data_IF_796389421685
#
_entry.id   IF_796389421685
#
_cell.length_a   1.000
_cell.length_b   1.000
_cell.length_c   1.000
_cell.angle_alpha   90.00
_cell.angle_beta   90.00
_cell.angle_gamma   90.00
#
_symmetry.space_group_name_H-M   'P 1'
#
loop_
_entity.id
_entity.type
_entity.pdbx_description
1 polymer ?
#
# COMPACT_ATOMS: atom_id res chain seq x y z
N UNK A 1 -36.07 -26.89 24.21
CA UNK A 1 -35.51 -27.96 25.16
C UNK A 1 -34.65 -28.80 24.05
N UNK A 2 -35.08 -28.87 23.26
CA UNK A 2 -34.43 -29.83 22.20
C UNK A 2 -33.13 -29.28 21.65
N UNK A 3 -33.59 -28.40 20.76
CA UNK A 3 -31.97 -27.54 20.39
C UNK A 3 -31.29 -27.02 21.17
N UNK A 4 -31.45 -26.65 22.51
CA UNK A 4 -30.31 -26.56 23.30
C UNK A 4 -29.11 -28.04 24.00
N UNK A 5 -30.27 -29.05 23.94
CA UNK A 5 -29.57 -30.49 24.36
C UNK A 5 -28.57 -30.62 22.98
N UNK A 6 -28.88 -30.30 21.69
CA UNK A 6 -27.76 -30.32 20.79
C UNK A 6 -26.63 -29.09 20.35
N UNK A 7 -27.37 -27.97 20.71
CA UNK A 7 -26.39 -26.71 21.00
C UNK A 7 -24.74 -26.65 20.96
N UNK A 8 -24.93 -27.38 22.09
CA UNK A 8 -24.00 -27.63 22.82
C UNK A 8 -22.44 -28.49 22.40
N UNK A 9 -23.11 -29.30 21.91
CA UNK A 9 -22.46 -30.76 21.21
C UNK A 9 -22.34 -30.17 19.94
N UNK A 10 -22.95 -29.55 18.90
CA UNK A 10 -23.02 -28.98 17.75
C UNK A 10 -21.73 -28.01 17.55
N UNK A 11 -21.89 -26.82 18.81
CA UNK A 11 -21.14 -26.23 19.00
C UNK A 11 -19.14 -26.12 19.25
N UNK A 12 -19.10 -27.43 20.19
CA UNK A 12 -17.85 -28.04 19.99
C UNK A 12 -17.46 -28.52 19.23
N UNK A 13 -18.19 -29.05 18.22
CA UNK A 13 -17.17 -29.81 17.45
C UNK A 13 -17.30 -28.55 15.36
N UNK A 14 -18.17 -27.31 15.74
CA UNK A 14 -17.81 -26.23 15.15
C UNK A 14 -16.18 -25.38 15.64
N UNK A 15 -16.52 -24.95 16.44
CA UNK A 15 -15.18 -24.60 17.86
C UNK A 15 -13.58 -25.68 17.39
N UNK A 16 -14.25 -26.78 16.77
CA UNK A 16 -13.10 -27.68 16.33
C UNK A 16 -12.95 -27.44 14.88
N UNK A 17 -13.27 -26.39 14.44
CA UNK A 17 -13.30 -26.66 12.88
C UNK A 17 -13.52 -28.41 12.07
N UNK A 18 -14.31 -28.61 12.74
CA UNK A 18 -15.04 -29.75 11.52
C UNK A 18 -15.77 -30.01 10.85
N UNK A 19 -16.00 -29.85 9.50
CA UNK A 19 -16.63 -29.92 8.46
C UNK A 19 -17.39 -30.92 8.58
N UNK A 20 -17.94 -32.50 8.75
CA UNK A 20 -18.45 -33.50 8.78
C UNK A 20 -18.11 -33.96 10.46
N UNK A 21 -19.18 -34.37 10.99
CA UNK A 21 -19.61 -34.70 12.03
C UNK A 21 -21.43 -35.80 12.42
N UNK A 22 -20.86 -36.63 13.28
CA UNK A 22 -22.30 -37.58 13.73
C UNK A 22 -22.71 -36.43 15.50
N UNK A 23 -23.82 -36.93 15.62
CA UNK A 23 -24.08 -36.39 16.92
C UNK A 23 -24.88 -37.39 17.32
N UNK A 24 -25.48 -38.53 18.21
CA UNK A 24 -26.52 -39.55 18.78
C UNK A 24 -26.95 -38.88 18.86
N UNK A 25 -28.45 -39.24 18.73
CA UNK A 25 -29.54 -38.88 19.70
C UNK A 25 -29.36 -39.45 21.10
N UNK A 26 -29.76 -38.42 22.19
CA UNK A 26 -29.63 -38.63 23.62
C UNK A 26 -30.80 -39.85 23.83
N UNK A 27 -30.58 -41.06 24.46
CA UNK A 27 -32.01 -41.54 24.35
C UNK A 27 -32.73 -40.77 26.00
N UNK A 28 -32.30 -40.10 26.30
CA UNK A 28 -32.49 -39.26 27.82
C UNK A 28 -33.34 -37.87 27.21
N UNK A 29 -33.29 -37.38 26.15
CA UNK A 29 -33.76 -36.56 25.14
C UNK A 29 -34.48 -36.64 23.90
N UNK A 30 -35.08 -38.06 23.96
CA UNK A 30 -35.71 -38.40 22.85
C UNK A 30 -36.86 -39.49 23.58
N UNK A 31 -38.39 -39.24 24.06
CA UNK A 31 -38.81 -40.39 24.06
C UNK A 31 -39.45 -41.30 22.68
N UNK A 32 -39.62 -42.52 22.79
CA UNK A 32 -39.15 -43.62 21.81
C UNK A 32 -40.41 -43.49 21.05
N UNK A 33 -41.56 -42.56 21.56
CA UNK A 33 -42.62 -42.44 20.52
C UNK A 33 -42.75 -41.50 19.23
N UNK A 34 -41.82 -40.98 19.18
CA UNK A 34 -41.63 -40.05 17.97
C UNK A 34 -41.07 -40.34 16.83
N UNK A 35 -41.96 -40.24 16.09
CA UNK A 35 -41.71 -40.72 14.44
C UNK A 35 -41.09 -39.56 13.48
N UNK A 36 -40.71 -40.50 12.14
CA UNK A 36 -39.95 -39.70 11.43
C UNK A 36 -40.06 -38.00 11.16
N UNK A 37 -41.23 -37.84 11.39
CA UNK A 37 -41.79 -36.63 11.03
C UNK A 37 -41.04 -35.34 11.98
N UNK A 38 -40.74 -36.14 13.35
CA UNK A 38 -40.06 -34.77 13.96
C UNK A 38 -38.68 -34.91 13.93
N UNK A 39 -37.95 -35.85 12.82
CA UNK A 39 -36.62 -35.71 12.86
C UNK A 39 -36.38 -34.42 11.97
N UNK A 40 -37.13 -34.39 10.95
CA UNK A 40 -37.32 -33.64 9.54
C UNK A 40 -37.20 -32.07 10.25
N UNK A 41 -38.35 -32.06 11.45
CA UNK A 41 -38.27 -30.57 12.05
C UNK A 41 -37.64 -30.01 13.06
N UNK A 42 -36.35 -31.12 13.93
CA UNK A 42 -35.42 -30.32 14.33
C UNK A 42 -34.07 -30.63 13.23
N UNK A 43 -33.92 -31.33 12.49
CA UNK A 43 -33.26 -30.76 11.33
C UNK A 43 -32.97 -29.60 10.57
N UNK A 44 -34.38 -29.01 10.50
CA UNK A 44 -35.16 -28.25 9.66
C UNK A 44 -34.91 -27.28 10.66
N UNK A 45 -34.87 -26.98 12.20
CA UNK A 45 -34.65 -25.98 13.14
C UNK A 45 -33.30 -25.68 13.10
N UNK A 46 -32.45 -26.90 13.35
CA UNK A 46 -31.13 -26.87 13.27
C UNK A 46 -30.08 -25.80 12.33
N UNK A 47 -30.70 -25.88 11.14
CA UNK A 47 -30.79 -25.53 9.67
C UNK A 47 -31.14 -24.06 9.83
N UNK A 48 -31.72 -23.51 10.36
CA UNK A 48 -32.53 -22.33 10.04
C UNK A 48 -31.63 -21.47 11.44
N UNK A 49 -30.98 -21.99 12.28
CA UNK A 49 -30.05 -20.88 13.45
C UNK A 49 -29.00 -20.62 12.48
N UNK A 50 -28.46 -19.69 13.06
CA UNK A 50 -27.34 -19.03 12.98
C UNK A 50 -26.35 -19.57 13.52
N UNK A 51 -25.22 -20.32 13.24
CA UNK A 51 -24.32 -20.44 14.05
C UNK A 51 -22.48 -19.65 13.42
N UNK A 52 -21.55 -19.59 15.03
CA UNK A 52 -20.76 -18.53 14.47
C UNK A 52 -19.56 -19.35 15.34
N UNK A 53 -18.52 -19.12 14.82
CA UNK A 53 -17.52 -19.26 15.81
C UNK A 53 -16.42 -18.07 15.61
N UNK A 54 -15.67 -18.39 17.04
CA UNK A 54 -14.57 -17.19 17.01
C UNK A 54 -14.20 -16.69 15.54
N UNK A 55 -13.83 -17.36 14.66
CA UNK A 55 -13.40 -17.22 13.30
C UNK A 55 -14.11 -16.93 12.04
N UNK A 56 -15.48 -17.83 12.32
CA UNK A 56 -15.81 -17.82 10.72
C UNK A 56 -17.47 -17.85 11.34
N UNK A 57 -18.36 -17.30 10.56
CA UNK A 57 -19.99 -17.48 10.01
C UNK A 57 -19.83 -18.74 9.51
N UNK A 58 -20.91 -20.19 10.29
CA UNK A 58 -21.08 -21.64 9.74
C UNK A 58 -22.31 -21.44 9.16
N UNK A 59 -22.47 -21.78 8.08
CA UNK A 59 -23.29 -22.82 7.26
C UNK A 59 -23.81 -24.08 7.82
N UNK A 60 -24.56 -24.63 8.15
CA UNK A 60 -24.60 -26.04 9.09
C UNK A 60 -25.93 -26.62 8.27
N UNK A 61 -25.79 -27.44 7.68
CA UNK A 61 -27.06 -28.51 6.95
C UNK A 61 -26.90 -30.18 7.63
N UNK A 62 -27.95 -29.92 8.34
CA UNK A 62 -28.24 -31.33 9.55
C UNK A 62 -29.27 -32.63 8.57
N UNK A 63 -28.57 -33.71 8.62
CA UNK A 63 -29.68 -34.27 7.87
C UNK A 63 -29.74 -35.51 8.61
N UNK A 64 -30.63 -36.50 8.76
CA UNK A 64 -30.61 -37.88 9.74
C UNK A 64 -32.01 -38.34 10.08
N UNK A 65 -31.78 -39.76 10.75
CA UNK A 65 -32.60 -40.16 11.78
C UNK A 65 -32.52 -40.21 13.04
N UNK A 66 -34.01 -41.15 13.70
CA UNK A 66 -33.94 -40.58 14.71
C UNK A 66 -33.03 -41.05 16.19
N UNK A 67 -31.87 -42.28 15.52
CA UNK A 67 -30.67 -42.07 16.38
C UNK A 67 -29.52 -41.40 16.09
N UNK A 68 -29.27 -40.82 14.93
CA UNK A 68 -28.41 -39.73 14.42
C UNK A 68 -28.57 -39.16 13.71
N UNK A 69 -27.72 -38.01 14.01
CA UNK A 69 -28.44 -36.67 12.76
C UNK A 69 -26.70 -36.53 12.34
N UNK A 70 -26.51 -36.56 11.35
CA UNK A 70 -25.14 -35.94 10.69
C UNK A 70 -25.22 -34.43 10.07
N UNK A 71 -23.97 -33.90 10.49
CA UNK A 71 -23.93 -32.79 10.11
C UNK A 71 -22.91 -32.15 9.25
N UNK A 72 -23.17 -31.49 7.95
CA UNK A 72 -21.86 -30.89 7.29
C UNK A 72 -21.63 -29.11 7.54
N UNK A 73 -20.86 -29.04 7.91
CA UNK A 73 -20.51 -27.51 8.03
C UNK A 73 -19.69 -26.69 6.60
N UNK A 74 -20.20 -25.78 6.78
CA UNK A 74 -19.66 -24.64 5.78
C UNK A 74 -19.02 -23.22 6.31
N UNK A 75 -17.96 -23.23 6.70
CA UNK A 75 -17.52 -22.13 7.39
C UNK A 75 -17.48 -21.16 6.29
N UNK A 76 -17.97 -19.85 7.11
CA UNK A 76 -17.85 -19.00 5.83
C UNK A 76 -16.31 -17.99 5.91
N UNK A 77 -15.59 -18.39 4.55
CA UNK A 77 -14.39 -17.79 4.48
C UNK A 77 -13.81 -16.07 5.84
N UNK A 78 -13.09 -16.13 6.49
CA UNK A 78 -12.89 -15.15 7.22
C UNK A 78 -13.27 -14.01 6.11
N UNK A 79 -13.63 -12.83 6.31
CA UNK A 79 -14.00 -11.64 5.72
C UNK A 79 -12.69 -10.88 5.62
N UNK A 80 -12.15 -11.59 4.64
CA UNK A 80 -10.69 -10.53 4.07
C UNK A 80 -11.23 -8.91 4.79
N UNK A 81 -10.13 -8.07 5.82
CA UNK A 81 -9.85 -7.09 6.61
C UNK A 81 -8.52 -6.83 6.25
N UNK A 82 -8.91 -5.20 5.58
CA UNK A 82 -7.75 -4.19 5.54
C UNK A 82 -8.03 -2.88 6.19
N UNK A 83 -7.20 -2.69 6.65
CA UNK A 83 -7.10 -1.18 7.31
C UNK A 83 -5.94 -0.30 7.02
N UNK A 84 -6.26 1.03 7.30
CA UNK A 84 -4.96 1.85 6.80
C UNK A 84 -4.29 2.02 8.20
N UNK A 85 -2.57 1.78 8.61
CA UNK A 85 -2.22 1.65 9.71
C UNK A 85 -1.24 3.08 9.82
N UNK A 86 -1.05 3.84 8.56
CA UNK A 86 -0.50 5.20 8.36
C UNK A 86 0.52 5.26 7.08
N UNK A 87 1.12 6.44 6.94
CA UNK A 87 1.64 6.63 5.66
C UNK A 87 3.02 7.30 6.13
N UNK A 88 3.63 7.12 5.14
CA UNK A 88 5.36 8.17 5.26
C UNK A 88 5.71 8.48 3.79
N UNK A 89 6.56 9.49 3.88
CA UNK A 89 7.24 9.99 2.63
C UNK A 89 8.54 8.96 2.22
N UNK A 90 9.25 8.84 1.34
CA UNK A 90 10.44 8.25 0.59
C UNK A 90 11.42 9.21 -0.11
N UNK A 91 12.39 9.59 0.12
CA UNK A 91 13.36 10.81 -0.83
C UNK A 91 14.27 9.62 -0.51
N UNK A 92 14.41 8.86 -2.57
CA UNK A 92 15.04 8.55 -2.57
C UNK A 92 15.89 8.72 -4.07
N UNK A 93 15.74 7.61 -4.57
CA UNK A 93 15.81 8.20 -6.05
C UNK A 93 14.32 8.39 -6.63
N UNK A 94 12.98 8.36 -5.88
CA UNK A 94 11.74 9.03 -6.19
C UNK A 94 11.05 9.37 -4.85
N UNK A 95 10.57 10.32 -5.12
CA UNK A 95 9.27 10.63 -4.39
C UNK A 95 8.47 9.52 -4.04
N UNK A 96 8.14 8.73 -3.10
CA UNK A 96 7.22 7.94 -3.09
C UNK A 96 6.19 7.83 -1.24
N UNK A 97 5.03 8.17 -2.11
CA UNK A 97 3.98 7.83 -0.95
C UNK A 97 4.17 6.48 -0.63
N UNK A 98 4.11 6.10 1.49
CA UNK A 98 3.98 4.63 1.62
C UNK A 98 2.65 4.71 1.94
N UNK A 99 2.03 3.80 1.83
CA UNK A 99 0.98 3.45 2.35
C UNK A 99 1.08 2.10 3.48
N UNK A 100 1.25 1.98 5.02
CA UNK A 100 0.90 0.85 5.84
C UNK A 100 0.00 0.40 6.29
N UNK A 101 -0.04 -0.86 5.29
CA UNK A 101 -1.25 -1.52 5.91
C UNK A 101 -1.87 -2.75 6.92
N UNK A 102 -2.70 -2.63 7.49
CA UNK A 102 -3.18 -3.95 8.32
C UNK A 102 -3.90 -5.03 7.74
N UNK A 103 -3.60 -5.94 7.73
CA UNK A 103 -4.42 -6.93 6.43
C UNK A 103 -3.99 -8.36 7.20
N UNK A 104 -5.62 -9.02 7.49
CA UNK A 104 -5.33 -10.22 7.59
C UNK A 104 -5.17 -11.67 6.36
N UNK A 105 -4.74 -12.56 7.36
CA UNK A 105 -4.19 -13.10 6.25
C UNK A 105 -5.00 -13.77 5.32
N UNK A 106 -6.36 -13.85 4.78
CA UNK A 106 -7.39 -14.18 4.52
C UNK A 106 -7.31 -13.29 3.06
N UNK A 107 -6.78 -11.87 3.61
CA UNK A 107 -6.33 -10.92 1.96
C UNK A 107 -5.65 -11.35 1.19
N UNK A 108 -5.33 -12.30 1.51
CA UNK A 108 -3.81 -13.05 0.53
C UNK A 108 -4.73 -14.34 -0.27
N UNK A 109 -5.48 -14.49 0.42
CA UNK A 109 -6.67 -15.95 -0.58
C UNK A 109 -7.70 -15.01 -1.79
N UNK A 110 -7.49 -14.07 -1.69
CA UNK A 110 -8.36 -12.86 -2.90
C UNK A 110 -7.99 -12.19 -3.66
N UNK A 111 -8.67 -11.79 -5.06
CA UNK A 111 -7.78 -10.99 -5.55
C UNK A 111 -7.56 -9.33 -5.11
N UNK A 112 -6.75 -8.98 -4.21
CA UNK A 112 -6.92 -8.30 -3.60
C UNK A 112 -5.56 -6.80 -4.28
N UNK A 113 -5.53 -6.12 -4.13
CA UNK A 113 -4.99 -4.64 -4.63
C UNK A 113 -5.04 -3.28 -3.89
N UNK A 114 -4.05 -2.75 -4.01
CA UNK A 114 -4.62 -1.37 -3.83
C UNK A 114 -3.86 -0.26 -5.30
N UNK A 115 -4.77 0.29 -5.72
CA UNK A 115 -4.82 1.13 -7.14
C UNK A 115 -4.71 2.88 -6.56
N UNK A 116 -3.63 3.15 -7.10
CA UNK A 116 -3.15 4.99 -6.94
C UNK A 116 -3.97 5.71 -8.31
N UNK A 117 -4.35 6.40 -8.19
CA UNK A 117 -4.80 7.59 -9.45
C UNK A 117 -4.43 8.48 -9.04
N UNK A 118 -3.03 9.15 -9.69
CA UNK A 118 -2.58 10.34 -9.63
C UNK A 118 -2.25 10.93 -11.03
N UNK A 119 -2.77 12.50 -11.09
CA UNK A 119 -2.21 13.28 -12.21
C UNK A 119 -2.57 12.49 -13.89
N UNK A 120 -3.87 12.10 -13.74
CA UNK A 120 -4.48 10.74 -14.71
C UNK A 120 -3.28 9.59 -15.21
N UNK A 121 -2.81 8.97 -14.30
CA UNK A 121 -2.24 7.78 -14.29
C UNK A 121 -2.80 7.11 -13.42
N UNK A 122 -2.65 5.80 -13.62
CA UNK A 122 -3.33 5.02 -12.49
C UNK A 122 -2.42 3.79 -12.60
N UNK A 123 -2.21 3.36 -10.74
CA UNK A 123 -1.12 2.57 -10.55
C UNK A 123 -1.97 1.16 -9.46
N UNK A 124 -1.74 -0.22 -10.10
CA UNK A 124 -2.35 -1.42 -9.39
C UNK A 124 -0.96 -1.58 -8.83
N UNK A 125 -0.93 -1.88 -7.28
CA UNK A 125 0.03 -3.03 -6.92
C UNK A 125 -0.85 -4.31 -6.09
N UNK A 126 -0.69 -5.08 -6.71
CA UNK A 126 -1.49 -6.53 -5.92
C UNK A 126 -0.89 -6.42 -4.38
N UNK A 127 -1.71 -6.92 -3.18
CA UNK A 127 -1.53 -7.38 -2.54
C UNK A 127 -0.42 -8.54 -1.98
N UNK A 128 -0.46 -9.21 -2.54
CA UNK A 128 0.84 -10.52 -2.49
C UNK A 128 2.13 -10.11 -2.97
N UNK A 129 2.28 -8.35 -3.82
CA UNK A 129 3.63 -7.99 -4.25
C UNK A 129 3.77 -6.68 -3.32
N UNK A 130 3.81 -6.79 -1.76
CA UNK A 130 3.48 -5.58 -0.96
C UNK A 130 4.72 -6.18 0.08
N UNK A 131 5.57 -5.57 -0.07
CA UNK A 131 6.76 -5.67 1.14
C UNK A 131 6.09 -5.51 2.86
N UNK A 132 6.36 -6.35 2.98
CA UNK A 132 6.31 -6.75 4.53
C UNK A 132 7.14 -5.88 5.68
N UNK A 133 6.68 -4.92 6.42
CA UNK A 133 7.03 -4.16 7.26
C UNK A 133 6.61 -4.54 9.07
N UNK A 134 7.78 -4.60 10.03
CA UNK A 134 7.40 -4.69 11.22
C UNK A 134 7.58 -3.91 11.95
N UNK A 135 6.68 -3.30 12.54
CA UNK A 135 6.26 -2.22 13.76
C UNK A 135 5.52 -2.20 14.31
N UNK A 136 6.24 -2.14 15.88
CA UNK A 136 5.67 -2.32 16.62
C UNK A 136 4.98 -3.48 17.36
N UNK A 137 5.66 -4.30 16.50
CA UNK A 137 5.45 -6.12 16.56
C UNK A 137 4.04 -6.23 15.74
N UNK A 138 3.77 -5.12 14.82
CA UNK A 138 2.54 -5.86 14.18
C UNK A 138 3.32 -6.15 12.79
N UNK A 139 2.46 -6.67 11.99
CA UNK A 139 2.92 -6.90 10.31
C UNK A 139 2.15 -5.83 9.75
N UNK A 140 2.94 -5.09 8.66
CA UNK A 140 2.22 -4.35 8.41
C UNK A 140 2.29 -4.79 6.83
N UNK A 141 1.74 -4.39 6.24
CA UNK A 141 2.47 -4.47 4.20
C UNK A 141 2.57 -2.93 3.74
N UNK A 142 3.63 -2.83 3.15
CA UNK A 142 3.05 -1.21 2.52
C UNK A 142 3.60 -1.09 0.95
N UNK A 143 3.04 -0.23 0.82
CA UNK A 143 2.72 -0.33 -0.85
C UNK A 143 2.81 1.17 -1.13
N UNK A 144 3.97 1.54 -1.97
CA UNK A 144 4.37 2.88 -2.99
C UNK A 144 3.92 3.37 -3.98
N UNK A 145 3.52 4.52 -3.83
CA UNK A 145 2.89 5.32 -4.41
C UNK A 145 3.69 6.04 -5.43
N UNK A 146 4.40 6.38 -6.49
CA UNK A 146 5.21 6.99 -7.05
C UNK A 146 4.86 8.26 -7.35
N UNK A 147 5.32 9.25 -6.78
CA UNK A 147 4.82 10.71 -7.46
C UNK A 147 6.01 12.00 -8.02
N UNK A 148 5.70 12.46 -9.04
CA UNK A 148 6.34 13.47 -9.83
C UNK A 148 6.80 14.48 -8.82
N UNK A 149 7.68 15.34 -8.95
CA UNK A 149 8.16 16.46 -8.30
C UNK A 149 7.11 17.83 -8.65
N UNK A 150 6.45 17.90 -9.91
CA UNK A 150 5.62 18.88 -10.39
C UNK A 150 4.39 17.82 -10.23
N UNK A 151 4.30 16.71 -9.39
CA UNK A 151 2.65 16.06 -8.63
C UNK A 151 2.60 16.54 -6.70
N UNK A 152 3.92 16.98 -6.64
CA UNK A 152 3.62 17.17 -5.04
C UNK A 152 2.14 17.88 -4.67
N UNK A 153 1.40 18.69 -5.50
CA UNK A 153 0.51 19.10 -5.07
C UNK A 153 -1.10 18.24 -5.69
N UNK A 154 -0.69 17.08 -6.35
CA UNK A 154 -1.81 16.55 -6.98
C UNK A 154 -2.68 15.51 -5.77
N UNK A 155 -4.01 15.69 -5.63
CA UNK A 155 -4.54 14.56 -4.80
C UNK A 155 -4.03 13.00 -5.32
N UNK A 156 -3.52 12.49 -4.85
CA UNK A 156 -3.64 10.89 -4.67
C UNK A 156 -4.89 9.93 -4.20
N UNK A 157 -5.85 9.43 -5.25
CA UNK A 157 -7.13 9.06 -4.92
C UNK A 157 -6.48 7.89 -4.89
N UNK A 158 -6.57 7.24 -3.69
CA UNK A 158 -6.57 5.35 -3.33
C UNK A 158 -7.52 4.58 -2.82
N UNK A 159 -7.49 3.45 -3.79
CA UNK A 159 -8.48 2.77 -3.23
C UNK A 159 -8.04 1.11 -3.08
N UNK A 160 -9.06 0.29 -2.03
CA UNK A 160 -8.78 -1.04 -1.57
C UNK A 160 -9.68 -1.62 -2.15
N UNK A 161 -9.10 -2.60 -3.48
CA UNK A 161 -9.47 -3.27 -4.13
C UNK A 161 -9.93 -4.49 -3.73
N UNK A 162 -11.09 -5.59 -3.17
CA UNK A 162 -10.65 -6.97 -3.10
C UNK A 162 -11.97 -7.94 -4.06
N UNK A 163 -11.67 -8.73 -4.81
CA UNK A 163 -12.67 -9.41 -5.82
C UNK A 163 -13.13 -8.27 -6.72
N UNK A 164 -12.77 -7.43 -6.85
CA UNK A 164 -13.65 -6.19 -7.84
C UNK A 164 -14.33 -5.43 -7.04
N UNK A 165 -13.91 -5.40 -5.56
CA UNK A 165 -15.15 -4.29 -4.91
C UNK A 165 -14.40 -3.34 -4.42
N UNK A 166 -14.88 -2.24 -4.59
CA UNK A 166 -13.93 -1.13 -3.46
C UNK A 166 -14.52 -1.60 -1.99
N UNK A 167 -12.93 -1.58 -1.24
CA UNK A 167 -13.54 -1.89 0.23
C UNK A 167 -13.11 -0.24 1.25
N UNK A 168 -12.64 0.20 0.92
CA UNK A 168 -11.85 1.37 1.32
C UNK A 168 -11.47 2.62 0.06
N UNK A 169 -11.68 3.81 0.41
CA UNK A 169 -11.03 4.67 -0.21
C UNK A 169 -10.45 5.94 0.43
N UNK A 170 -9.57 6.26 -0.26
CA UNK A 170 -8.30 7.57 0.43
C UNK A 170 -7.91 8.63 -0.59
N UNK A 171 -8.01 10.02 0.26
CA UNK A 171 -7.18 10.99 -0.59
C UNK A 171 -6.30 11.24 0.27
N UNK A 172 -5.05 11.78 -0.48
CA UNK A 172 -3.62 12.50 0.10
C UNK A 172 -2.83 12.80 -0.82
N UNK A 173 -2.14 13.85 0.02
CA UNK A 173 -0.85 14.67 -1.44
C UNK A 173 0.40 14.29 -0.73
N UNK A 174 1.33 14.74 -0.89
CA UNK A 174 2.90 14.81 -0.57
C UNK A 174 2.76 16.01 -0.40
N UNK A 175 2.16 17.36 -0.90
CA UNK A 175 1.92 18.52 0.14
C UNK A 175 1.25 18.88 1.55
N UNK A 176 -0.16 17.74 1.21
CA UNK A 176 -0.90 17.84 3.02
C UNK A 176 0.08 17.12 3.88
N UNK A 177 0.82 15.73 3.17
CA UNK A 177 1.78 15.47 4.67
C UNK A 177 2.96 16.42 5.00
N UNK A 178 3.50 17.34 3.44
CA UNK A 178 4.39 17.94 4.56
C UNK A 178 3.90 19.08 5.56
N UNK A 179 2.84 19.59 5.02
CA UNK A 179 1.46 21.25 5.82
C UNK A 179 1.30 20.13 6.79
N UNK A 180 1.33 18.84 7.55
CA UNK A 180 1.21 18.37 8.60
C UNK A 180 2.10 18.10 9.08
N UNK A 181 2.74 17.51 8.61
CA UNK A 181 4.39 17.64 9.43
C UNK A 181 5.39 19.34 10.00
N UNK A 182 4.83 20.36 8.84
CA UNK A 182 5.37 21.66 9.14
C UNK A 182 4.55 22.38 10.56
N UNK A 183 3.23 21.74 10.77
CA UNK A 183 2.17 22.01 11.55
C UNK A 183 2.48 22.10 13.14
N UNK A 184 3.36 20.34 13.09
CA UNK A 184 3.81 19.94 14.71
C UNK A 184 5.57 20.14 14.45
N UNK A 185 5.77 21.38 13.75
CA UNK A 185 7.64 21.56 13.90
C UNK A 185 8.80 21.49 15.16
N UNK A 186 7.39 21.75 16.26
CA UNK A 186 8.47 21.84 17.50
C UNK A 186 8.33 19.94 17.57
N UNK A 187 7.98 19.06 16.86
CA UNK A 187 8.04 17.26 17.76
C UNK A 187 9.20 16.64 16.29
N UNK A 188 9.73 18.05 15.87
CA UNK A 188 10.32 17.50 14.63
C UNK A 188 12.01 18.03 14.49
N UNK A 189 13.54 17.36 14.40
CA UNK A 189 14.34 17.99 13.81
C UNK A 189 14.49 19.39 13.36
N UNK A 190 15.39 20.41 13.58
CA UNK A 190 15.49 21.20 12.64
C UNK A 190 15.91 20.91 11.16
N UNK A 191 16.32 19.88 11.22
CA UNK A 191 17.03 19.70 9.57
C UNK A 191 15.73 18.82 8.87
N UNK A 192 14.74 18.24 9.59
CA UNK A 192 14.09 17.35 8.74
C UNK A 192 12.71 18.87 8.30
N UNK A 193 12.84 19.76 9.23
CA UNK A 193 11.72 20.92 9.30
C UNK A 193 12.12 21.55 7.70
N UNK A 194 13.64 21.92 7.21
CA UNK A 194 14.25 22.36 6.61
C UNK A 194 14.07 21.26 4.89
N UNK A 195 14.69 20.50 5.35
CA UNK A 195 14.41 19.52 4.06
C UNK A 195 12.90 19.09 3.69
N UNK A 196 11.67 19.59 4.16
CA UNK A 196 10.34 19.57 3.96
C UNK A 196 9.98 21.25 3.01
N UNK A 197 10.68 21.83 4.04
CA UNK A 197 10.46 23.52 3.42
C UNK A 197 11.13 23.11 2.00
N UNK A 198 12.42 22.33 1.52
CA UNK A 198 13.17 22.14 0.52
C UNK A 198 12.61 21.82 -0.48
N UNK A 199 11.80 20.46 -0.14
CA UNK A 199 10.55 19.12 -0.85
C UNK A 199 9.84 20.76 -1.53
N UNK A 200 8.75 21.14 -0.71
CA UNK A 200 7.59 22.00 -1.56
C UNK A 200 8.53 23.02 -2.66
N UNK A 201 9.22 23.07 -2.20
CA UNK A 201 9.83 24.35 -3.18
C UNK A 201 10.59 23.71 -4.52
N UNK A 202 10.69 22.56 -4.30
CA UNK A 202 11.65 21.68 -5.51
C UNK A 202 10.44 21.27 -6.39
N UNK A 203 9.20 21.18 -5.85
CA UNK A 203 7.64 21.05 -6.50
C UNK A 203 7.37 22.00 -6.78
N UNK A 204 7.36 23.50 -6.50
CA UNK A 204 6.57 24.41 -6.99
C UNK A 204 7.81 24.81 -8.23
N UNK A 205 9.09 24.48 -8.07
CA UNK A 205 10.52 25.13 -9.45
C UNK A 205 10.02 24.23 -10.20
N UNK A 206 9.53 22.64 -10.15
CA UNK A 206 9.40 21.57 -10.80
C UNK A 206 7.98 21.85 -11.53
N UNK A 207 6.77 22.31 -10.96
CA UNK A 207 5.59 22.88 -11.54
C UNK A 207 5.64 23.81 -12.44
N UNK A 208 6.85 24.87 -12.34
CA UNK A 208 6.85 26.22 -12.94
C UNK A 208 7.81 25.46 -14.40
N UNK A 209 8.46 25.16 -14.34
CA UNK A 209 9.65 24.10 -15.05
C UNK A 209 9.36 23.18 -16.56
N UNK A 210 7.40 22.54 -15.70
CA UNK A 210 7.11 21.39 -16.83
C UNK A 210 5.73 22.66 -16.84
N UNK A 211 5.39 23.73 -17.10
CA UNK A 211 4.00 24.29 -16.57
C UNK A 211 2.89 23.52 -16.35
N UNK A 212 3.20 22.74 -14.81
CA UNK A 212 2.23 21.55 -14.94
C UNK A 212 1.49 22.38 -13.47
N UNK A 213 0.04 22.16 -13.61
CA UNK A 213 -0.79 22.81 -12.28
C UNK A 213 0.15 23.99 -11.14
N UNK A 214 0.61 25.02 -11.99
CA UNK A 214 1.49 26.37 -11.64
C UNK A 214 0.25 27.04 -11.28
N UNK A 215 -1.16 27.60 -11.13
CA UNK A 215 -2.06 27.73 -9.91
C UNK A 215 -2.18 27.04 -8.89
N UNK A 216 -1.68 26.14 -8.62
CA UNK A 216 -1.72 25.17 -7.29
C UNK A 216 -0.46 24.79 -6.71
N UNK A 217 0.96 26.20 -6.47
CA UNK A 217 2.22 25.74 -5.93
C UNK A 217 2.41 24.90 -4.80
N UNK A 218 2.95 24.02 -4.94
CA UNK A 218 3.41 23.08 -3.99
C UNK A 218 3.95 23.96 -2.39
N UNK A 219 4.49 24.92 -2.71
CA UNK A 219 4.85 26.13 -1.62
C UNK A 219 4.10 27.25 -1.20
N UNK A 220 2.79 26.97 -1.68
CA UNK A 220 1.88 27.88 -1.26
C UNK A 220 1.73 28.66 -0.11
N UNK A 221 2.17 27.56 1.02
CA UNK A 221 1.70 27.58 2.47
C UNK A 221 3.04 27.98 3.04
N UNK A 222 4.19 28.42 2.82
CA UNK A 222 4.86 28.82 3.08
C UNK A 222 5.56 30.30 2.99
N UNK A 223 6.00 31.03 4.27
CA UNK A 223 6.00 32.08 4.17
C UNK A 223 7.16 32.47 3.11
N UNK A 224 7.33 33.65 2.66
CA UNK A 224 8.20 34.59 1.59
C UNK A 224 9.90 34.33 1.76
N UNK A 225 10.33 33.97 2.98
CA UNK A 225 11.46 33.72 3.29
C UNK A 225 11.75 32.30 3.02
N UNK A 226 11.04 31.46 3.53
CA UNK A 226 11.23 30.33 3.35
C UNK A 226 10.82 29.68 2.14
N UNK A 227 10.44 30.44 1.43
CA UNK A 227 10.25 30.29 -0.38
C UNK A 227 11.77 30.73 -0.87
N UNK A 228 12.49 32.05 -0.21
CA UNK A 228 13.67 32.89 -0.97
C UNK A 228 14.69 31.81 -0.41
N UNK A 229 14.93 30.87 0.50
CA UNK A 229 15.80 30.21 0.99
C UNK A 229 16.56 29.34 -0.29
N UNK A 230 15.78 28.87 -1.18
CA UNK A 230 15.99 28.08 -1.83
C UNK A 230 16.81 28.77 -3.40
N UNK A 231 16.97 30.46 -2.85
CA UNK A 231 17.41 30.76 -4.34
C UNK A 231 18.85 31.32 -3.19
N UNK A 232 19.14 31.33 -2.43
CA UNK A 232 20.27 31.91 -1.93
C UNK A 232 21.44 30.35 -1.70
N UNK A 233 20.75 29.14 -1.68
CA UNK A 233 21.67 27.65 -1.82
C UNK A 233 22.29 27.70 -3.14
N UNK A 234 21.49 27.95 -4.08
CA UNK A 234 21.78 27.95 -5.48
C UNK A 234 23.39 28.17 -5.99
N UNK A 235 23.83 29.86 -5.58
CA UNK A 235 25.09 30.49 -6.06
C UNK A 235 25.93 29.67 -5.50
N UNK A 236 25.75 29.12 -3.96
CA UNK A 236 26.99 28.48 -3.43
C UNK A 236 27.38 27.09 -4.30
N UNK A 237 26.37 26.47 -4.75
CA UNK A 237 26.59 24.88 -5.34
C UNK A 237 27.00 25.65 -7.06
N UNK A 238 26.35 26.79 -7.56
CA UNK A 238 27.23 26.88 -9.03
C UNK A 238 28.71 27.28 -8.97
N UNK A 239 29.19 27.64 -7.31
CA UNK A 239 30.81 27.42 -7.57
C UNK A 239 31.43 26.18 -7.81
N UNK A 240 30.72 25.80 -6.57
CA UNK A 240 31.67 24.37 -6.57
C UNK A 240 31.25 23.36 -8.07
N UNK A 241 30.50 23.48 -8.88
CA UNK A 241 30.54 22.89 -10.30
C UNK A 241 31.60 23.66 -11.26
N UNK A 242 32.92 23.28 -10.96
CA UNK A 242 33.72 23.48 -11.76
C UNK A 242 34.14 22.67 -12.17
N UNK A 243 33.16 22.75 -13.96
CA UNK A 243 34.00 21.94 -15.02
C UNK A 243 35.56 21.93 -14.95
N UNK A 244 36.17 21.18 -14.84
CA UNK A 244 37.67 20.87 -14.98
C UNK A 244 37.90 20.40 -16.53
N UNK A 245 37.89 21.79 -17.24
CA UNK A 245 38.36 21.48 -18.46
C UNK A 245 39.02 21.12 -18.94
N UNK A 246 40.43 21.29 -18.15
CA UNK A 246 41.40 20.14 -18.45
C UNK A 246 41.50 18.65 -18.64
N UNK A 247 40.71 18.00 -18.03
CA UNK A 247 40.20 16.56 -18.43
C UNK A 247 39.32 16.27 -19.52
N UNK A 248 38.96 17.45 -20.04
CA UNK A 248 38.06 17.21 -21.45
C UNK A 248 38.46 16.37 -22.38
N UNK A 249 40.02 16.27 -22.66
CA UNK A 249 40.31 15.97 -24.14
C UNK A 249 41.09 14.59 -23.60
N UNK A 250 40.44 13.26 -24.35
CA UNK A 250 40.82 11.99 -24.47
C UNK A 250 41.22 12.13 -26.13
N UNK A 251 42.30 11.15 -26.38
CA UNK A 251 43.06 11.09 -27.92
C UNK A 251 41.11 10.24 -28.50
N UNK A 252 40.81 11.26 -29.29
CA UNK A 252 39.57 11.12 -30.14
C UNK A 252 38.18 10.87 -29.43
N UNK A 253 37.99 11.55 -28.49
CA UNK A 253 36.80 12.19 -27.37
C UNK A 253 36.98 13.39 -27.10
N UNK A 254 35.79 14.39 -27.64
CA UNK A 254 36.05 15.67 -26.98
C UNK A 254 34.46 15.62 -26.28
N UNK A 255 35.09 16.45 -24.71
CA UNK A 255 33.55 16.41 -24.15
C UNK A 255 32.76 17.64 -24.14
N UNK A 256 31.40 17.23 -24.55
CA UNK A 256 30.41 18.45 -25.32
C UNK A 256 30.03 19.38 -24.12
N UNK A 257 29.47 18.66 -23.06
CA UNK A 257 28.31 19.15 -21.98
C UNK A 257 27.63 17.95 -21.11
N UNK A 258 26.76 18.44 -20.32
CA UNK A 258 26.15 17.46 -19.15
C UNK A 258 24.95 18.44 -19.43
N UNK A 259 23.84 17.40 -19.43
CA UNK A 259 22.15 18.03 -18.89
C UNK A 259 21.69 16.84 -18.33
N UNK A 260 21.05 17.36 -17.15
CA UNK A 260 20.01 17.11 -16.28
C UNK A 260 18.76 16.88 -16.49
N UNK A 261 18.44 15.60 -16.83
CA UNK A 261 17.00 15.52 -17.13
C UNK A 261 16.27 15.07 -15.82
N UNK A 262 15.38 15.85 -15.54
CA UNK A 262 14.51 15.62 -14.55
C UNK A 262 13.14 15.27 -14.77
N UNK A 263 12.85 13.75 -14.70
CA UNK A 263 11.51 13.08 -14.98
C UNK A 263 11.11 12.17 -13.43
N UNK A 264 11.14 11.08 -13.78
CA UNK A 264 10.64 10.29 -12.44
C UNK A 264 11.86 9.97 -11.77
N UNK A 265 13.17 9.68 -12.37
CA UNK A 265 14.96 9.68 -12.09
C UNK A 265 15.52 10.70 -12.57
N UNK A 266 16.34 11.35 -11.59
CA UNK A 266 16.95 12.15 -11.77
C UNK A 266 18.53 11.29 -12.91
N UNK A 267 18.29 11.81 -13.98
CA UNK A 267 19.33 11.58 -14.35
C UNK A 267 20.46 12.59 -15.17
N UNK A 268 21.32 12.51 -15.17
CA UNK A 268 23.05 12.89 -15.57
C UNK A 268 23.10 12.68 -17.02
N UNK A 269 23.38 13.21 -18.27
CA UNK A 269 23.63 12.59 -19.55
C UNK A 269 24.74 13.89 -19.80
N UNK A 270 26.01 13.02 -19.73
CA UNK A 270 27.29 13.58 -20.27
C UNK A 270 27.35 13.08 -22.08
N UNK A 271 27.61 14.30 -22.81
CA UNK A 271 27.56 14.34 -24.16
C UNK A 271 29.24 14.69 -24.77
N UNK A 272 29.60 13.65 -25.56
CA UNK A 272 31.20 13.73 -26.21
C UNK A 272 30.81 13.40 -27.65
N UNK A 273 31.52 14.71 -28.22
CA UNK A 273 31.59 14.85 -29.59
C UNK A 273 32.72 13.21 -29.93
N UNK A 274 32.48 12.37 -30.81
CA UNK A 274 33.80 10.95 -31.24
C UNK A 274 34.16 12.09 -32.57
N UNK A 275 35.86 12.06 -32.68
CA UNK A 275 36.42 12.67 -33.72
C UNK A 275 36.64 11.91 -34.36
N UNK A 276 37.25 12.48 -35.74
CA UNK A 276 37.50 11.59 -37.12
C UNK A 276 38.12 10.48 -36.68
N UNK A 277 37.99 9.30 -36.86
CA UNK A 277 38.96 8.07 -37.04
C UNK A 277 38.79 7.92 -35.70
N UNK A 278 38.19 7.76 -35.11
CA UNK A 278 37.93 7.58 -33.82
C UNK A 278 37.07 6.31 -33.59
N UNK A 279 37.05 5.04 -32.79
CA UNK A 279 36.48 4.21 -32.71
C UNK A 279 36.23 3.86 -31.00
N UNK A 280 34.46 4.46 -31.13
CA UNK A 280 33.88 4.31 -30.08
C UNK A 280 33.44 2.84 -28.91
N UNK A 281 33.90 1.81 -29.80
CA UNK A 281 34.15 0.65 -29.20
C UNK A 281 35.47 0.37 -28.67
N UNK A 282 36.62 1.71 -28.11
CA UNK A 282 37.60 1.89 -27.80
C UNK A 282 37.26 1.89 -26.30
N UNK A 283 36.84 2.57 -26.10
CA UNK A 283 36.20 3.67 -24.54
C UNK A 283 35.33 2.63 -23.43
N UNK A 284 35.96 2.94 -22.49
CA UNK A 284 35.56 2.82 -21.62
C UNK A 284 35.16 4.10 -20.65
N UNK A 285 33.61 4.15 -20.06
CA UNK A 285 33.06 5.24 -19.66
C UNK A 285 32.70 4.51 -18.04
N UNK A 286 33.46 5.19 -17.05
CA UNK A 286 33.44 4.87 -15.59
C UNK A 286 32.95 6.21 -14.63
N UNK A 287 32.14 6.39 -13.96
CA UNK A 287 31.69 7.27 -12.74
C UNK A 287 32.05 7.15 -11.63
N UNK A 288 32.68 8.06 -11.08
CA UNK A 288 33.01 7.62 -9.60
C UNK A 288 32.09 8.74 -8.96
N UNK A 289 30.95 8.25 -7.84
CA UNK A 289 30.83 9.20 -7.20
C UNK A 289 31.44 9.30 -5.94
N UNK A 290 31.85 10.71 -5.81
CA UNK A 290 32.33 11.15 -4.70
C UNK A 290 31.73 11.36 -3.24
#
# INVERSE_FOLDING_TARGET
>A
KWAKAYSDRIQKNLDAGKTEFEIAADNASYPPSISGIQNGIIAYAINQMTWTTDKAAVTLNATGSAKNFTFTAEYASERPAVSLYGRSITLKDNIDVNYYMEMSDSVFEHDAYLEFKIGGQTYKLNASDAAEVNENGKTLYKFSCPVNAAQMSDTIETRIVIDNKTEEEYSYSVKEYATELLSKSNEYPEETIKLVKALLNYGTAAQNFFKYNTDKPANAGLSDTDKAVAAADFEEYKAVIKTDSANSQSNGLTYYGSSLICKSEMTVRHYFMVNEGCDINNYKFSYVNA
#
